data_IF_556717615531
#
_entry.id   IF_556717615531
#
_cell.length_a   1.000
_cell.length_b   1.000
_cell.length_c   1.000
_cell.angle_alpha   90.00
_cell.angle_beta   90.00
_cell.angle_gamma   90.00
#
_symmetry.space_group_name_H-M   'P 1'
#
loop_
_entity.id
_entity.type
_entity.pdbx_description
1 polymer ?
#
# COMPACT_ATOMS: atom_id res chain seq x y z
N UNK A 1 24.36 -8.46 -11.45
CA UNK A 1 23.78 -8.56 -10.12
C UNK A 1 22.68 -7.37 -10.46
N UNK A 2 21.42 -8.01 -10.06
CA UNK A 2 20.60 -8.96 -10.09
C UNK A 2 19.30 -8.88 -10.53
N UNK A 3 19.02 -10.41 -11.36
CA UNK A 3 17.63 -10.44 -12.41
C UNK A 3 16.31 -10.11 -11.26
N UNK A 4 15.86 -8.82 -11.29
CA UNK A 4 14.20 -8.66 -11.16
C UNK A 4 14.00 -7.48 -12.29
N UNK A 5 14.08 -7.63 -13.29
CA UNK A 5 13.49 -7.01 -14.31
C UNK A 5 12.32 -8.05 -14.88
N UNK A 6 11.84 -8.80 -14.12
CA UNK A 6 10.97 -9.50 -14.63
C UNK A 6 9.92 -8.20 -14.74
N UNK A 7 9.36 -7.97 -15.92
CA UNK A 7 8.36 -7.66 -16.98
C UNK A 7 7.18 -7.18 -16.08
N UNK A 8 7.05 -6.64 -15.10
CA UNK A 8 5.52 -6.84 -14.66
C UNK A 8 4.61 -6.58 -15.91
N UNK A 9 4.30 -7.51 -16.09
CA UNK A 9 2.81 -8.07 -17.15
C UNK A 9 1.47 -6.77 -16.58
N UNK A 10 1.47 -5.78 -17.12
CA UNK A 10 0.23 -5.02 -16.46
C UNK A 10 -0.75 -5.17 -17.56
N UNK A 11 -2.15 -4.98 -17.24
CA UNK A 11 -2.83 -5.12 -15.33
C UNK A 11 -2.14 -6.26 -14.47
N UNK A 12 -1.54 -6.15 -13.40
CA UNK A 12 -1.57 -7.15 -12.60
C UNK A 12 -2.01 -6.94 -11.22
N UNK A 13 -2.47 -8.14 -10.41
CA UNK A 13 -2.50 -7.52 -8.92
C UNK A 13 -1.47 -7.25 -7.78
N UNK A 14 -1.40 -6.25 -7.40
CA UNK A 14 -0.36 -5.60 -6.11
C UNK A 14 -0.67 -5.58 -4.96
N UNK A 15 -0.17 -6.38 -4.21
CA UNK A 15 -0.31 -6.15 -2.40
C UNK A 15 0.67 -5.41 -2.01
N UNK A 16 0.20 -3.85 -1.67
CA UNK A 16 1.27 -3.14 -0.82
C UNK A 16 0.92 -3.12 0.42
N UNK A 17 1.92 -3.12 1.17
CA UNK A 17 1.90 -3.33 2.41
C UNK A 17 2.38 -1.74 3.08
N UNK A 18 1.70 -0.87 3.97
CA UNK A 18 1.44 0.01 4.59
C UNK A 18 2.03 -0.35 6.16
N UNK A 19 3.13 -0.08 6.92
CA UNK A 19 2.97 -0.36 8.41
C UNK A 19 3.45 1.05 8.94
N UNK A 20 2.36 1.75 10.40
CA UNK A 20 2.43 2.94 10.81
C UNK A 20 2.18 2.97 11.91
N UNK A 21 1.97 3.64 12.83
CA UNK A 21 1.82 3.63 14.27
C UNK A 21 0.21 3.49 14.48
N UNK A 22 0.05 2.37 15.64
CA UNK A 22 -1.17 1.49 15.69
C UNK A 22 -2.32 3.06 15.98
N UNK A 23 -3.05 3.44 14.77
CA UNK A 23 -3.83 4.40 15.48
C UNK A 23 -5.57 3.98 14.34
N UNK A 24 -6.74 4.61 14.76
CA UNK A 24 -7.91 3.73 14.69
C UNK A 24 -8.47 4.35 13.12
N UNK A 25 -7.42 5.53 12.66
CA UNK A 25 -7.26 6.23 11.57
C UNK A 25 -6.28 5.60 10.71
N UNK A 26 -5.58 4.92 10.72
CA UNK A 26 -4.82 4.91 9.75
C UNK A 26 -4.91 3.96 8.86
N UNK A 27 -5.49 2.81 8.50
CA UNK A 27 -5.98 2.18 7.83
C UNK A 27 -7.04 2.85 6.57
N UNK A 28 -8.05 4.15 6.89
CA UNK A 28 -8.15 4.81 6.10
C UNK A 28 -7.55 6.04 5.13
N UNK A 29 -6.59 6.67 6.09
CA UNK A 29 -5.32 7.39 5.29
C UNK A 29 -4.57 6.64 4.40
N UNK A 30 -4.10 5.48 4.66
CA UNK A 30 -3.67 4.26 3.65
C UNK A 30 -4.23 4.57 2.52
N UNK A 31 -5.82 3.70 2.72
CA UNK A 31 -6.85 3.56 1.38
C UNK A 31 -7.03 4.85 0.84
N UNK A 32 -7.20 6.26 1.34
CA UNK A 32 -6.81 7.42 0.73
C UNK A 32 -5.95 7.53 -0.09
N UNK A 33 -4.89 7.19 0.69
CA UNK A 33 -3.67 7.73 -0.44
C UNK A 33 -3.30 6.49 -1.88
N UNK A 34 -3.69 5.30 -1.58
CA UNK A 34 -3.85 4.14 -2.68
C UNK A 34 -5.07 4.64 -3.41
N UNK A 35 -6.56 5.20 -3.03
CA UNK A 35 -7.47 5.14 -3.77
C UNK A 35 -6.93 6.74 -4.93
N UNK A 36 -6.38 7.50 -4.46
CA UNK A 36 -6.63 8.81 -5.43
C UNK A 36 -5.57 8.19 -6.72
N UNK A 37 -4.91 7.03 -6.63
CA UNK A 37 -3.85 6.56 -8.00
C UNK A 37 -4.40 5.52 -8.29
N UNK A 38 -5.36 4.46 -7.77
CA UNK A 38 -6.11 3.68 -8.15
C UNK A 38 -8.08 3.68 -8.33
N UNK A 39 -8.35 3.69 -9.80
CA UNK A 39 -10.04 4.15 -9.73
C UNK A 39 -10.59 3.02 -9.11
N UNK A 40 -10.38 1.92 -8.71
CA UNK A 40 -10.95 0.70 -8.64
C UNK A 40 -10.25 0.05 -7.56
N UNK A 41 -10.88 0.64 -6.31
CA UNK A 41 -10.26 -0.79 -5.13
C UNK A 41 -11.48 -1.54 -4.90
N UNK A 42 -11.26 -2.60 -5.19
CA UNK A 42 -12.74 -3.70 -4.41
C UNK A 42 -12.53 -4.02 -3.18
N UNK A 43 -14.52 -4.32 -2.45
CA UNK A 43 -14.35 -4.37 -1.24
C UNK A 43 -13.72 -5.36 -0.86
N UNK A 44 -13.13 -5.21 0.51
CA UNK A 44 -12.30 -6.08 0.97
C UNK A 44 -11.00 -6.17 0.57
N UNK A 45 -10.33 -5.44 -0.64
CA UNK A 45 -9.01 -5.32 -0.60
C UNK A 45 -8.33 -4.74 0.36
N UNK A 46 -9.01 -4.31 1.30
CA UNK A 46 -8.05 -3.71 2.45
C UNK A 46 -7.64 -4.44 3.40
N UNK A 47 -6.93 -5.33 3.66
CA UNK A 47 -6.67 -5.63 5.21
C UNK A 47 -5.77 -5.11 6.05
N UNK A 48 -6.20 -4.53 7.34
CA UNK A 48 -5.78 -3.79 8.78
C UNK A 48 -5.42 -5.09 9.48
N UNK A 49 -4.23 -5.14 10.27
CA UNK A 49 -3.83 -5.86 10.96
C UNK A 49 -2.72 -4.90 12.45
N UNK A 50 -3.72 -4.96 13.22
CA UNK A 50 -2.84 -4.11 14.52
C UNK A 50 -1.67 -5.36 14.66
N UNK A 51 -0.37 -5.11 15.41
CA UNK A 51 0.96 -5.61 15.60
C UNK A 51 0.56 -6.36 16.98
N UNK A 52 1.27 -7.24 17.30
CA UNK A 52 1.43 -8.16 18.33
C UNK A 52 1.78 -7.09 19.95
N UNK A 53 2.61 -6.07 19.57
CA UNK A 53 3.00 -5.39 20.76
C UNK A 53 1.53 -3.64 20.67
N UNK A 54 0.38 -4.21 19.79
CA UNK A 54 -0.34 -2.60 19.76
C UNK A 54 0.19 -1.47 19.24
N UNK A 55 1.52 -1.26 19.26
CA UNK A 55 2.20 -0.13 18.57
C UNK A 55 2.09 0.42 17.58
N UNK A 56 2.02 -0.64 16.61
CA UNK A 56 1.69 -0.37 15.19
C UNK A 56 0.91 -0.99 15.00
N UNK A 57 0.16 -0.80 13.05
CA UNK A 57 -0.70 -1.40 11.94
C UNK A 57 -0.27 -1.33 11.36
N UNK A 58 -0.24 -2.96 10.70
CA UNK A 58 -0.01 -3.16 9.05
C UNK A 58 -1.54 -2.97 8.45
N UNK A 59 -1.30 -1.85 7.26
CA UNK A 59 -2.39 -2.17 6.20
C UNK A 59 -2.23 -2.39 4.83
N UNK A 60 -2.57 -3.93 4.47
CA UNK A 60 -2.39 -4.02 3.06
C UNK A 60 -3.65 -3.75 2.39
N UNK A 61 -3.60 -2.97 1.49
CA UNK A 61 -3.90 -2.88 0.27
C UNK A 61 -3.96 -3.74 -1.07
N UNK A 62 -4.54 -4.55 -1.36
CA UNK A 62 -4.55 -4.98 -2.69
C UNK A 62 -5.24 -4.33 -3.85
N UNK A 63 -3.99 -3.89 -5.11
CA UNK A 63 -4.58 -2.92 -6.11
C UNK A 63 -4.17 -3.64 -7.40
N UNK A 64 -5.36 -3.69 -8.43
CA UNK A 64 -4.87 -3.83 -10.34
C UNK A 64 -3.70 -2.84 -10.42
N UNK A 65 -2.32 -2.98 -10.17
CA UNK A 65 -1.35 -1.77 -10.92
C UNK A 65 -1.52 -2.30 -12.07
N UNK A 66 -1.02 -1.26 -12.96
CA UNK A 66 -1.86 -0.59 -14.53
C UNK A 66 -0.20 -0.74 -15.00
N UNK A 67 0.68 0.17 -13.95
CA UNK A 67 1.67 0.82 -14.63
C UNK A 67 2.55 0.31 -13.22
N UNK A 68 3.92 0.41 -13.82
CA UNK A 68 4.78 0.99 -12.54
C UNK A 68 5.32 2.23 -12.52
N UNK A 69 5.00 3.05 -13.09
CA UNK A 69 4.79 4.75 -12.15
C UNK A 69 3.48 4.41 -11.67
N UNK A 70 2.36 3.87 -11.59
CA UNK A 70 1.45 4.04 -10.70
C UNK A 70 1.86 3.38 -9.15
N UNK A 71 2.61 1.96 -9.61
CA UNK A 71 3.03 1.81 -7.81
C UNK A 71 4.20 2.84 -7.34
N UNK A 72 5.03 3.35 -8.09
CA UNK A 72 5.75 4.24 -7.40
C UNK A 72 5.82 5.42 -7.08
N UNK A 73 4.73 5.98 -7.65
CA UNK A 73 3.62 7.30 -7.25
C UNK A 73 2.92 6.86 -5.69
N UNK A 74 2.34 5.89 -5.72
CA UNK A 74 1.36 5.06 -4.40
C UNK A 74 2.81 5.23 -3.47
N UNK A 75 3.89 4.48 -3.78
CA UNK A 75 4.99 3.92 -2.74
C UNK A 75 5.19 5.49 -2.08
N UNK A 76 5.72 6.99 -3.28
CA UNK A 76 5.95 7.84 -2.88
C UNK A 76 5.15 9.02 -1.71
N UNK A 77 3.90 8.75 -2.19
CA UNK A 77 2.69 9.17 -1.26
C UNK A 77 2.30 8.61 -0.27
N UNK A 78 2.99 7.15 0.13
CA UNK A 78 2.46 6.51 1.39
C UNK A 78 3.84 7.23 2.22
N UNK A 79 5.24 7.12 1.57
CA UNK A 79 6.56 7.30 2.08
C UNK A 79 6.58 9.29 2.74
N UNK A 80 5.47 10.08 2.02
CA UNK A 80 5.47 11.03 2.52
C UNK A 80 4.49 11.07 3.20
N UNK A 81 3.57 10.34 3.93
CA UNK A 81 2.72 10.34 4.76
C UNK A 81 3.71 9.76 6.22
N UNK A 82 3.32 11.02 7.45
CA UNK A 82 4.43 11.05 8.41
C UNK A 82 3.83 10.16 9.24
N UNK A 83 2.36 9.87 9.10
CA UNK A 83 1.89 8.22 10.15
C UNK A 83 2.79 7.14 9.46
N UNK A 84 3.27 6.83 8.05
CA UNK A 84 3.51 5.74 7.73
C UNK A 84 4.63 5.28 8.01
N UNK A 85 5.53 4.85 8.34
CA UNK A 85 6.98 4.48 9.35
C UNK A 85 7.64 3.29 8.10
N UNK A 86 7.02 2.38 7.11
CA UNK A 86 7.48 1.56 6.14
C UNK A 86 5.96 1.28 5.21
N UNK A 87 6.72 1.26 3.94
CA UNK A 87 6.22 0.87 2.72
C UNK A 87 6.59 -0.40 1.92
N UNK A 88 5.95 -1.58 1.68
CA UNK A 88 6.49 -2.86 1.23
C UNK A 88 5.63 -3.15 0.00
#
# INVERSE_FOLDING_TARGET
MSEADSLLEFPCQFAIKAMGKSRDDFDAIVVEIVRRHVEDIREGAVTSRPSKGGNYTAVTVVIEATSRGQLDAIYLDLTACPDVLMAL
#
